data_IF_151368225370
#
_entry.id   IF_151368225370
#
_cell.length_a   1.000
_cell.length_b   1.000
_cell.length_c   1.000
_cell.angle_alpha   90.00
_cell.angle_beta   90.00
_cell.angle_gamma   90.00
#
_symmetry.space_group_name_H-M   'P 1'
#
loop_
_entity.id
_entity.type
_entity.pdbx_description
1 polymer ?
#
# COMPACT_ATOMS: atom_id res chain seq x y z
N UNK A 1 17.93 7.88 7.13
CA UNK A 1 16.61 6.93 7.09
C UNK A 1 15.97 6.66 7.78
N UNK A 2 14.53 6.92 6.67
CA UNK A 2 13.52 6.50 7.69
C UNK A 2 12.85 5.67 8.36
N UNK A 3 12.60 5.33 9.26
CA UNK A 3 11.82 4.62 9.98
C UNK A 3 10.50 4.27 9.79
N UNK A 4 9.51 3.46 8.38
CA UNK A 4 8.13 3.65 8.61
C UNK A 4 7.39 2.28 9.65
N UNK A 5 7.34 2.47 10.86
CA UNK A 5 7.02 1.50 11.58
C UNK A 5 5.87 0.39 11.02
N UNK A 6 4.43 1.15 10.80
CA UNK A 6 3.81 0.45 9.83
C UNK A 6 3.89 -0.56 8.95
N UNK A 7 4.97 -0.39 7.90
CA UNK A 7 5.83 -0.67 6.90
C UNK A 7 6.59 -2.33 7.84
N UNK A 8 7.59 -1.54 8.77
CA UNK A 8 8.09 -2.81 9.42
C UNK A 8 7.09 -3.53 9.93
N UNK A 9 6.03 -3.54 10.38
CA UNK A 9 4.94 -3.84 11.64
C UNK A 9 4.50 -5.06 10.20
N UNK A 10 3.76 -4.73 9.43
CA UNK A 10 3.36 -5.16 8.49
C UNK A 10 4.33 -6.65 7.83
N UNK A 11 5.48 -6.19 7.42
CA UNK A 11 6.44 -7.26 6.87
C UNK A 11 6.47 -8.46 8.17
N UNK A 12 6.70 -8.15 9.54
CA UNK A 12 7.21 -9.04 10.58
C UNK A 12 5.67 -10.30 10.80
N UNK A 13 4.70 -9.17 10.67
CA UNK A 13 3.28 -9.50 11.01
C UNK A 13 2.79 -10.45 9.68
N UNK A 14 2.92 -10.52 8.28
CA UNK A 14 3.11 -10.93 7.25
C UNK A 14 3.14 -12.32 7.34
N UNK A 15 2.15 -13.29 7.70
CA UNK A 15 2.68 -15.33 7.52
C UNK A 15 2.60 -15.62 6.39
N UNK A 16 2.59 -14.94 5.25
CA UNK A 16 2.86 -15.47 3.75
C UNK A 16 4.24 -15.47 4.01
N UNK A 17 5.16 -14.45 4.74
CA UNK A 17 7.21 -14.49 4.78
C UNK A 17 7.16 -15.54 5.59
N UNK A 18 7.75 -16.65 5.45
CA UNK A 18 8.10 -17.72 6.29
C UNK A 18 9.14 -16.91 7.92
N UNK A 19 8.77 -17.34 8.94
CA UNK A 19 9.79 -16.64 9.80
C UNK A 19 11.20 -17.36 9.57
N UNK A 20 11.22 -18.24 8.90
CA UNK A 20 12.78 -19.46 8.89
C UNK A 20 13.43 -18.44 7.67
N UNK A 21 12.58 -17.62 6.76
CA UNK A 21 13.12 -16.83 5.58
C UNK A 21 13.79 -15.44 6.12
N UNK A 22 13.31 -14.89 7.16
CA UNK A 22 13.54 -13.48 7.67
C UNK A 22 14.53 -13.89 8.78
N UNK A 23 15.08 -14.98 9.20
CA UNK A 23 16.31 -15.25 10.11
C UNK A 23 16.91 -15.42 9.08
N UNK A 24 17.21 -16.36 8.18
CA UNK A 24 18.18 -16.10 6.70
C UNK A 24 18.72 -14.67 6.43
N UNK A 25 17.35 -13.98 6.39
CA UNK A 25 17.54 -12.71 5.35
C UNK A 25 18.07 -11.38 6.61
N UNK A 26 17.77 -11.52 7.62
CA UNK A 26 17.43 -10.44 8.72
C UNK A 26 18.57 -10.98 9.60
N UNK A 27 19.44 -11.93 10.06
CA UNK A 27 19.19 -12.36 11.47
C UNK A 27 18.83 -12.01 12.44
N UNK A 28 16.94 -12.20 12.46
CA UNK A 28 16.27 -11.92 13.26
C UNK A 28 15.86 -13.60 13.56
N UNK A 29 16.07 -13.87 15.19
CA UNK A 29 15.58 -15.53 15.58
C UNK A 29 14.26 -15.65 14.90
N UNK A 30 14.39 -16.97 14.71
CA UNK A 30 12.68 -17.29 13.86
C UNK A 30 11.54 -17.69 15.43
N UNK A 31 12.60 -18.01 16.39
CA UNK A 31 11.70 -17.62 18.37
C UNK A 31 11.24 -16.56 17.74
N UNK A 32 11.92 -15.53 17.81
CA UNK A 32 11.65 -13.92 18.62
C UNK A 32 10.41 -13.70 17.36
N UNK A 33 10.35 -13.41 16.36
CA UNK A 33 9.56 -13.49 15.19
C UNK A 33 8.36 -13.96 15.52
N UNK A 34 8.06 -15.71 15.53
CA UNK A 34 7.27 -16.61 16.06
C UNK A 34 5.91 -15.69 17.37
N UNK A 35 6.74 -15.36 18.46
CA UNK A 35 6.36 -14.92 19.64
C UNK A 35 5.96 -13.65 19.68
N UNK A 36 5.95 -12.93 18.37
CA UNK A 36 5.88 -11.51 18.29
C UNK A 36 4.80 -11.76 17.74
N UNK A 37 4.48 -12.46 16.20
CA UNK A 37 3.40 -13.54 15.87
C UNK A 37 2.42 -13.51 16.24
N UNK A 38 2.59 -14.41 17.29
CA UNK A 38 1.12 -15.07 18.16
C UNK A 38 1.25 -14.02 19.45
N UNK A 39 1.37 -12.45 19.61
CA UNK A 39 1.39 -11.99 20.78
C UNK A 39 2.34 -12.11 21.95
N UNK A 40 2.96 -13.28 22.07
CA UNK A 40 3.72 -13.43 23.33
C UNK A 40 5.12 -12.28 23.68
N UNK A 41 5.19 -11.57 22.25
CA UNK A 41 6.29 -10.70 22.45
C UNK A 41 5.36 -9.76 22.07
N UNK A 42 5.39 -8.22 22.42
CA UNK A 42 5.33 -7.19 21.83
C UNK A 42 5.83 -6.18 20.62
N UNK A 43 5.81 -5.96 19.61
CA UNK A 43 6.35 -5.59 18.33
C UNK A 43 7.50 -4.43 19.24
N UNK A 44 6.87 -3.60 19.58
CA UNK A 44 7.74 -2.25 20.92
C UNK A 44 8.64 -2.77 21.61
N UNK A 45 8.78 -4.06 21.91
CA UNK A 45 9.75 -4.76 22.70
C UNK A 45 11.54 -5.21 21.55
N UNK A 46 10.96 -4.60 20.24
CA UNK A 46 12.30 -4.79 19.46
C UNK A 46 13.28 -3.80 19.63
N UNK A 47 14.52 -4.27 19.73
CA UNK A 47 15.31 -3.03 19.44
C UNK A 47 15.39 -2.44 18.02
N UNK A 48 15.75 -1.14 18.38
CA UNK A 48 16.06 0.34 17.27
C UNK A 48 17.00 -0.74 16.04
N UNK A 49 18.31 -1.17 16.27
CA UNK A 49 19.01 -1.86 15.45
C UNK A 49 18.11 -3.30 14.30
N UNK A 50 16.98 -3.96 15.21
CA UNK A 50 16.43 -4.64 14.53
C UNK A 50 15.30 -3.94 13.55
N UNK A 51 14.97 -3.06 14.17
CA UNK A 51 13.97 -2.31 12.93
C UNK A 51 14.45 -1.68 11.89
N UNK A 52 15.96 -1.27 12.12
CA UNK A 52 16.35 -0.32 10.91
C UNK A 52 16.90 -1.34 9.92
N UNK A 53 17.32 -2.87 10.77
CA UNK A 53 17.33 -4.21 9.47
C UNK A 53 16.62 -4.39 8.80
N UNK A 54 15.10 -3.90 9.35
CA UNK A 54 14.13 -4.64 8.56
C UNK A 54 13.61 -3.62 7.57
N UNK A 55 13.89 -2.24 7.82
CA UNK A 55 13.70 -0.94 6.97
C UNK A 55 14.35 -0.77 6.29
N UNK A 56 15.56 -1.16 6.23
CA UNK A 56 16.79 -1.14 5.05
C UNK A 56 16.58 -2.28 4.10
N UNK A 57 16.24 -3.26 4.42
CA UNK A 57 15.86 -4.32 3.64
C UNK A 57 14.32 -3.66 2.49
N UNK A 58 13.22 -3.32 3.40
CA UNK A 58 12.16 -2.82 2.50
C UNK A 58 13.04 -1.54 1.99
N UNK A 59 13.68 -0.81 1.99
CA UNK A 59 14.03 0.22 1.21
C UNK A 59 15.16 -0.32 -0.10
N UNK A 60 15.74 -1.20 0.23
CA UNK A 60 16.13 -2.22 -0.66
C UNK A 60 15.24 -3.11 -1.96
N UNK A 61 14.48 -2.91 -1.58
CA UNK A 61 13.37 -3.46 -2.66
C UNK A 61 12.72 -4.72 -2.15
N UNK A 62 12.86 -5.30 -1.60
CA UNK A 62 12.42 -6.73 -1.31
C UNK A 62 11.37 -6.84 -1.02
N UNK A 63 10.62 -5.92 -0.16
CA UNK A 63 9.38 -6.15 0.01
C UNK A 63 8.25 -4.80 -0.67
N UNK A 64 7.21 -5.17 -1.35
CA UNK A 64 6.65 -4.43 -1.85
C UNK A 64 5.46 -3.86 -1.23
N UNK A 65 4.73 -3.00 -0.78
CA UNK A 65 3.13 -2.43 -0.51
C UNK A 65 2.37 -2.25 -1.68
N UNK A 66 1.49 -3.00 -1.60
CA UNK A 66 0.40 -2.87 -2.51
C UNK A 66 -1.08 -2.11 -2.04
N UNK A 67 -2.01 -1.96 -2.68
CA UNK A 67 -3.41 -1.67 -2.28
C UNK A 67 -4.04 -1.95 -3.63
N UNK A 68 -5.05 -2.89 -3.23
CA UNK A 68 -5.72 -3.50 -3.58
C UNK A 68 -7.07 -2.45 -4.47
N UNK A 69 -6.56 -2.19 -5.99
CA UNK A 69 -7.04 -1.23 -7.17
C UNK A 69 -8.09 -2.55 -7.76
N UNK A 70 -8.45 -3.65 -7.85
CA UNK A 70 -9.00 -4.40 -9.04
C UNK A 70 -10.19 -3.92 -8.69
N UNK A 71 -10.86 -3.66 -8.32
CA UNK A 71 -12.46 -3.23 -8.99
C UNK A 71 -12.38 -2.40 -9.51
N UNK A 72 -11.39 -0.81 -8.90
CA UNK A 72 -11.67 0.35 -9.54
C UNK A 72 -10.72 0.16 -10.83
N UNK A 73 -10.02 -0.61 -11.28
CA UNK A 73 -8.58 -1.04 -12.46
C UNK A 73 -9.97 -1.61 -13.56
N UNK A 74 -10.83 -2.31 -13.38
CA UNK A 74 -11.59 -3.30 -14.07
C UNK A 74 -12.82 -2.12 -14.51
N UNK A 75 -13.73 -1.05 -13.81
CA UNK A 75 -14.02 -0.43 -13.75
C UNK A 75 -13.68 1.04 -14.70
N UNK A 76 -12.47 1.38 -14.58
CA UNK A 76 -12.38 2.36 -14.92
C UNK A 76 -11.87 2.00 -16.50
N UNK A 77 -10.82 0.72 -17.00
CA UNK A 77 -10.71 0.21 -17.81
C UNK A 77 -12.20 -0.23 -18.82
N UNK A 78 -12.76 -0.20 -18.36
CA UNK A 78 -14.53 -0.66 -19.35
C UNK A 78 -14.89 0.64 -19.30
N UNK A 79 -14.86 1.87 -18.52
CA UNK A 79 -15.58 3.15 -19.07
C UNK A 79 -14.67 3.15 -20.16
N UNK A 80 -13.33 3.24 -19.97
CA UNK A 80 -12.21 3.97 -21.10
C UNK A 80 -12.66 3.41 -22.96
N UNK A 81 -13.19 1.72 -22.32
CA UNK A 81 -13.38 1.42 -23.27
C UNK A 81 -14.83 1.37 -24.35
N UNK A 82 -15.88 2.12 -23.50
CA UNK A 82 -16.94 2.34 -24.01
C UNK A 82 -17.09 4.00 -24.33
N UNK A 83 -15.60 4.59 -23.68
CA UNK A 83 -15.82 5.91 -24.41
C UNK A 83 -16.59 6.98 -23.08
N UNK A 84 -16.69 6.32 -22.20
CA UNK A 84 -17.56 7.08 -21.31
C UNK A 84 -16.46 7.91 -20.63
N UNK A 85 -15.19 8.25 -20.44
CA UNK A 85 -14.45 9.41 -20.10
C UNK A 85 -13.39 9.79 -20.81
N UNK A 86 -13.53 10.99 -20.22
CA UNK A 86 -12.80 11.91 -21.19
C UNK A 86 -11.00 11.97 -20.72
N UNK A 87 -10.34 13.41 -21.50
CA UNK A 87 -8.99 13.09 -20.75
C UNK A 87 -8.46 13.25 -19.05
N UNK A 88 -9.62 13.81 -18.67
CA UNK A 88 -9.47 14.01 -16.96
C UNK A 88 -10.41 13.18 -16.16
N UNK A 89 -10.24 12.64 -15.46
CA UNK A 89 -11.24 12.10 -14.25
C UNK A 89 -11.16 13.25 -12.97
N UNK A 90 -12.09 13.04 -11.99
CA UNK A 90 -12.38 13.72 -10.82
C UNK A 90 -12.22 12.60 -9.69
N UNK A 91 -11.13 12.59 -9.42
CA UNK A 91 -10.68 11.47 -8.33
C UNK A 91 -11.05 11.69 -6.43
N UNK A 92 -11.62 10.76 -6.33
CA UNK A 92 -11.60 10.63 -4.37
C UNK A 92 -10.52 10.02 -4.29
N UNK A 93 -9.86 10.81 -2.88
CA UNK A 93 -8.88 10.19 -2.10
C UNK A 93 -9.05 9.83 -0.99
N UNK A 94 -8.98 8.07 0.07
CA UNK A 94 -9.05 8.15 1.04
C UNK A 94 -8.23 8.84 2.07
N UNK A 95 -8.46 7.92 3.19
CA UNK A 95 -7.35 8.74 4.46
C UNK A 95 -5.98 8.30 4.20
N UNK A 96 -5.18 8.85 4.52
CA UNK A 96 -3.73 8.82 4.67
C UNK A 96 -3.44 7.00 5.05
N UNK A 97 -2.84 6.09 3.80
CA UNK A 97 -2.70 5.27 3.80
C UNK A 97 -0.71 5.28 4.61
N UNK A 98 -0.27 4.71 5.75
CA UNK A 98 0.62 4.89 6.36
C UNK A 98 1.88 4.12 5.43
N UNK A 99 1.11 2.49 5.00
CA UNK A 99 2.11 1.99 4.07
C UNK A 99 2.22 2.30 2.80
N UNK A 100 1.25 2.95 2.23
CA UNK A 100 1.82 3.83 0.86
C UNK A 100 2.75 5.04 1.03
N UNK A 101 2.62 5.61 2.11
CA UNK A 101 2.72 7.27 2.62
C UNK A 101 1.78 7.76 1.38
N UNK A 102 0.87 7.70 1.12
CA UNK A 102 -0.42 8.50 0.62
C UNK A 102 -1.53 8.24 0.67
N UNK A 103 -2.39 9.51 0.36
CA UNK A 103 -3.72 8.94 0.34
C UNK A 103 -4.27 8.41 -1.34
N UNK A 104 -4.58 6.79 -0.69
CA UNK A 104 -5.15 6.11 -1.74
C UNK A 104 -6.21 6.58 -2.65
N UNK A 105 -6.57 6.69 -4.15
CA UNK A 105 -7.48 6.98 -4.67
C UNK A 105 -8.46 5.55 -4.23
N UNK A 106 -9.82 5.85 -3.81
CA UNK A 106 -10.67 5.27 -3.15
C UNK A 106 -12.63 5.26 -4.25
N UNK A 107 -12.17 6.56 -5.27
CA UNK A 107 -13.80 6.62 -6.16
C UNK A 107 -12.98 7.31 -7.36
N UNK A 108 -13.59 7.54 -8.17
CA UNK A 108 -14.09 8.41 -9.46
C UNK A 108 -15.09 8.71 -10.23
N UNK A 109 -14.81 10.13 -10.52
CA UNK A 109 -15.97 10.57 -11.51
C UNK A 109 -15.51 11.01 -12.91
N UNK A 110 -16.22 10.25 -13.95
CA UNK A 110 -16.29 10.90 -15.63
C UNK A 110 -16.02 12.26 -15.31
N UNK A 111 -17.38 12.91 -14.92
CA UNK A 111 -17.37 14.16 -15.19
C UNK A 111 -17.46 15.48 -13.57
N UNK A 112 -17.99 16.50 -13.93
CA UNK A 112 -17.55 17.28 -12.96
C UNK A 112 -19.56 17.63 -12.00
N UNK A 113 -20.41 17.11 -13.11
CA UNK A 113 -21.57 16.92 -12.72
C UNK A 113 -22.17 15.83 -11.31
N UNK A 114 -21.23 14.96 -12.09
CA UNK A 114 -21.63 13.44 -11.19
C UNK A 114 -20.86 13.45 -9.68
N UNK A 115 -19.99 14.93 -9.04
CA UNK A 115 -19.54 14.87 -7.90
C UNK A 115 -20.96 15.09 -7.22
N UNK A 116 -20.71 14.36 -5.60
CA UNK A 116 -21.76 14.11 -4.52
C UNK A 116 -21.65 15.67 -4.13
N UNK A 117 -22.94 16.49 -3.59
CA UNK A 117 -22.15 17.30 -2.35
C UNK A 117 -22.10 17.01 -1.32
N UNK A 118 -20.59 17.38 -1.12
CA UNK A 118 -19.28 17.11 0.23
C UNK A 118 -18.32 16.40 -0.41
N UNK A 119 -18.17 15.70 -1.89
CA UNK A 119 -17.27 15.19 -2.14
C UNK A 119 -16.11 15.65 -2.23
N UNK A 120 -14.60 15.82 -1.94
CA UNK A 120 -13.44 16.60 -2.10
C UNK A 120 -13.09 15.50 -3.47
N UNK A 121 -13.05 16.29 -4.74
CA UNK A 121 -12.48 15.33 -6.20
C UNK A 121 -11.38 15.93 -6.63
N UNK A 122 -10.68 15.81 -6.71
CA UNK A 122 -9.21 16.31 -7.36
C UNK A 122 -9.30 15.81 -9.28
N UNK A 123 -9.69 16.70 -10.20
CA UNK A 123 -8.89 16.68 -11.52
C UNK A 123 -7.89 16.11 -11.92
N UNK A 124 -7.23 15.00 -12.01
CA UNK A 124 -6.44 14.27 -12.59
C UNK A 124 -6.51 13.68 -14.09
N UNK A 125 -5.63 13.45 -14.78
CA UNK A 125 -5.21 13.15 -16.29
C UNK A 125 -6.14 11.77 -16.23
N UNK A 126 -6.68 11.01 -17.23
CA UNK A 126 -7.42 9.80 -16.90
C UNK A 126 -6.16 8.68 -17.13
N UNK A 127 -5.17 9.01 -17.74
CA UNK A 127 -4.19 7.93 -18.15
C UNK A 127 -3.36 7.68 -16.48
N UNK A 128 -2.95 9.16 -15.90
CA UNK A 128 -2.17 8.94 -14.97
C UNK A 128 -2.72 8.64 -14.18
N UNK A 129 -4.40 8.03 -13.65
CA UNK A 129 -5.43 7.66 -12.48
C UNK A 129 -4.87 6.21 -12.90
N UNK A 130 -5.16 5.32 -14.50
CA UNK A 130 -4.78 4.45 -14.13
C UNK A 130 -3.39 3.66 -14.20
N UNK A 131 -2.39 4.63 -14.16
CA UNK A 131 -1.03 4.49 -14.45
C UNK A 131 -0.74 4.30 -12.59
N UNK A 132 -0.87 4.81 -12.18
CA UNK A 132 -0.94 4.70 -10.38
C UNK A 132 -2.01 3.83 -10.08
N UNK A 133 -3.36 3.68 -10.25
CA UNK A 133 -3.67 2.34 -9.47
C UNK A 133 -3.22 1.16 -10.56
N UNK A 134 -2.43 0.51 -11.03
CA UNK A 134 -2.07 -0.38 -11.38
C UNK A 134 -0.37 -0.23 -10.91
N UNK A 135 0.18 0.43 -10.96
CA UNK A 135 1.52 0.24 -10.73
C UNK A 135 1.55 0.60 -8.90
N UNK A 136 0.32 0.61 -8.10
CA UNK A 136 0.39 0.62 -6.96
C UNK A 136 -0.37 -0.86 -6.26
N UNK A 137 -1.16 -1.45 -7.14
CA UNK A 137 -2.18 -2.87 -7.27
C UNK A 137 -1.13 -3.72 -7.85
N UNK A 138 -0.14 -3.83 -8.45
CA UNK A 138 1.08 -4.80 -8.47
C UNK A 138 1.78 -5.33 -7.56
N UNK A 139 1.65 -6.50 -7.33
CA UNK A 139 2.11 -7.23 -6.22
C UNK A 139 4.10 -7.48 -6.67
#
# INVERSE_FOLDING_TARGET
>A
MRINTTRVYMVLMNRAIPAYYLEKELGISRSRITRIRNGERKFENLTLETIMTIQKWIDEGNYRFSYDYSDLIEELEADIAEGLTDDYLFIVRGDYNEAMEKCPIIDYYCSQDEINDGDMAEKVSTIAVLNEMKQDNAL
#
